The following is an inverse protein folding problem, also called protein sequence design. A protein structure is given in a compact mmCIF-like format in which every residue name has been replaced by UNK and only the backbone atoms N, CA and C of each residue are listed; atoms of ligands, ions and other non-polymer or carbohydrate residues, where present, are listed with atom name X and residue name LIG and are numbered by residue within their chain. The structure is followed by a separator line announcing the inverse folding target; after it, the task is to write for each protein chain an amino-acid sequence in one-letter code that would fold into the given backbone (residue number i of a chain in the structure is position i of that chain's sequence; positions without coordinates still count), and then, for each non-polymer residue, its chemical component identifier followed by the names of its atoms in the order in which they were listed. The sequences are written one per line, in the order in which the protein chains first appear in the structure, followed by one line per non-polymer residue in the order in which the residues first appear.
data_IF_526716447993
#
_entry.id   IF_526716447993
#
_cell.length_a   1.000
_cell.length_b   1.000
_cell.length_c   1.000
_cell.angle_alpha   90.00
_cell.angle_beta   90.00
_cell.angle_gamma   90.00
#
_symmetry.space_group_name_H-M   'P 1'
#
loop_
_entity.id
_entity.type
_entity.pdbx_description
1 polymer ?
#
# COMPACT_ATOMS: atom_id res chain seq x y z
N UNK A 1 -5.34 -28.04 11.06
CA UNK A 1 -6.83 -27.59 11.93
C UNK A 1 -6.46 -26.56 13.50
N UNK A 2 -5.16 -27.14 13.85
CA UNK A 2 -4.81 -26.54 15.49
C UNK A 2 -4.67 -24.61 15.04
N UNK A 3 -3.70 -24.96 14.36
CA UNK A 3 -3.78 -23.51 13.77
C UNK A 3 -4.43 -22.71 13.59
N UNK A 4 -5.58 -22.72 12.64
CA UNK A 4 -6.30 -22.13 12.15
C UNK A 4 -7.50 -21.81 13.74
N UNK A 5 -7.94 -22.63 14.33
CA UNK A 5 -8.67 -22.70 15.37
C UNK A 5 -7.96 -21.76 16.64
N UNK A 6 -6.84 -21.33 16.49
CA UNK A 6 -5.72 -20.21 17.52
C UNK A 6 -6.08 -18.94 16.67
N UNK A 7 -5.56 -18.84 15.64
CA UNK A 7 -6.27 -17.33 14.95
C UNK A 7 -7.46 -16.95 14.92
N UNK A 8 -8.65 -17.50 14.90
CA UNK A 8 -9.56 -17.74 14.97
C UNK A 8 -10.41 -16.98 16.16
N UNK A 9 -9.62 -17.59 17.45
CA UNK A 9 -9.66 -16.97 18.58
C UNK A 9 -8.99 -16.02 19.07
N UNK A 10 -8.01 -15.40 18.51
CA UNK A 10 -7.93 -13.70 18.59
C UNK A 10 -8.54 -13.24 17.47
N UNK A 11 -9.04 -12.98 16.45
CA UNK A 11 -9.84 -12.75 15.64
C UNK A 11 -11.01 -12.49 16.00
N UNK A 12 -11.98 -13.28 16.60
CA UNK A 12 -13.01 -13.19 17.47
C UNK A 12 -13.21 -11.92 18.57
N UNK A 13 -11.27 -11.52 19.16
CA UNK A 13 -11.08 -10.38 20.19
C UNK A 13 -10.68 -9.13 19.13
N UNK A 14 -10.65 -9.01 18.00
CA UNK A 14 -9.98 -8.13 17.18
C UNK A 14 -11.38 -7.65 16.69
N UNK A 15 -10.75 -6.33 16.53
CA UNK A 15 -11.88 -5.27 15.92
C UNK A 15 -12.52 -5.65 14.42
N UNK A 16 -13.86 -6.31 14.34
CA UNK A 16 -14.73 -6.09 13.07
C UNK A 16 -15.00 -5.23 12.53
N UNK A 17 -14.26 -4.61 11.13
CA UNK A 17 -14.70 -3.82 10.29
C UNK A 17 -15.70 -3.83 9.40
N UNK A 18 -15.91 -5.18 9.04
CA UNK A 18 -17.33 -5.60 8.30
C UNK A 18 -16.90 -6.80 7.40
N UNK A 19 -17.84 -7.22 6.83
CA UNK A 19 -17.59 -8.27 5.91
C UNK A 19 -17.56 -7.86 4.39
N UNK A 20 -16.20 -8.56 3.73
CA UNK A 20 -15.87 -8.15 2.22
C UNK A 20 -17.32 -8.43 0.79
N UNK A 21 -17.41 -7.54 -0.08
CA UNK A 21 -18.84 -7.56 -0.83
C UNK A 21 -18.17 -8.27 -1.83
N UNK A 22 -17.37 -8.69 -2.80
CA UNK A 22 -17.07 -9.59 -3.70
C UNK A 22 -16.54 -10.80 -3.25
N UNK A 23 -16.14 -11.21 -1.94
CA UNK A 23 -14.77 -12.84 -1.24
C UNK A 23 -15.45 -12.95 -0.24
N UNK A 24 -15.71 -14.50 0.01
CA UNK A 24 -16.03 -14.75 1.35
C UNK A 24 -14.99 -14.46 2.58
N UNK A 25 -15.32 -13.07 2.46
CA UNK A 25 -13.77 -13.06 3.85
C UNK A 25 -14.49 -11.67 4.70
N UNK A 26 -14.14 -11.93 6.01
CA UNK A 26 -14.17 -10.67 7.20
C UNK A 26 -13.04 -10.11 6.84
N UNK A 27 -12.85 -8.70 7.79
CA UNK A 27 -12.31 -7.74 7.90
C UNK A 27 -11.94 -7.20 8.99
N UNK A 28 -11.18 -7.34 9.56
CA UNK A 28 -10.03 -7.40 10.72
C UNK A 28 -9.35 -6.36 10.73
N UNK A 29 -9.80 -5.44 12.24
CA UNK A 29 -8.55 -4.47 12.37
C UNK A 29 -7.40 -5.15 13.74
N UNK A 30 -6.39 -5.50 13.84
CA UNK A 30 -5.85 -6.64 15.01
C UNK A 30 -4.69 -5.68 15.42
N UNK A 31 -4.52 -5.77 16.95
CA UNK A 31 -3.82 -5.41 17.56
C UNK A 31 -2.25 -5.72 17.58
N UNK A 32 -1.20 -6.75 16.73
CA UNK A 32 -0.17 -6.99 16.75
C UNK A 32 0.28 -8.03 18.32
N UNK A 33 0.55 -6.50 18.98
CA UNK A 33 0.64 -6.87 20.77
C UNK A 33 -0.26 -7.78 21.15
N UNK A 34 -1.07 -7.71 21.03
CA UNK A 34 -2.53 -8.62 21.61
C UNK A 34 -3.07 -9.68 20.87
N UNK A 35 -2.34 -10.00 19.81
CA UNK A 35 -2.64 -10.95 18.52
C UNK A 35 -1.43 -11.97 18.50
N UNK A 36 -0.67 -12.53 19.14
CA UNK A 36 0.77 -12.76 18.87
C UNK A 36 0.65 -13.88 17.48
N UNK A 37 0.04 -14.82 17.76
CA UNK A 37 -0.10 -15.80 16.41
C UNK A 37 -0.62 -15.25 15.61
N UNK A 38 -1.33 -14.47 15.73
CA UNK A 38 -1.90 -13.65 14.27
C UNK A 38 -0.89 -13.00 13.58
N UNK A 39 -0.23 -12.31 14.47
CA UNK A 39 1.07 -11.62 14.11
C UNK A 39 2.17 -12.76 13.53
N UNK A 40 2.46 -13.38 13.96
CA UNK A 40 3.32 -14.85 13.43
C UNK A 40 2.96 -15.11 12.34
N UNK A 41 1.35 -15.36 12.41
CA UNK A 41 1.18 -15.78 10.88
C UNK A 41 0.74 -14.62 9.45
N UNK A 42 0.89 -13.60 9.68
CA UNK A 42 0.84 -12.34 9.15
C UNK A 42 1.81 -12.19 8.51
N UNK A 43 3.43 -12.23 9.76
CA UNK A 43 4.94 -12.13 9.38
C UNK A 43 5.52 -13.12 8.15
N UNK A 44 4.80 -14.45 8.69
CA UNK A 44 5.37 -15.63 7.46
C UNK A 44 4.81 -15.30 6.39
N UNK A 45 3.51 -15.04 6.25
CA UNK A 45 2.65 -14.67 4.77
C UNK A 45 3.41 -13.29 4.14
N UNK A 46 3.86 -12.26 4.69
CA UNK A 46 4.79 -11.39 4.22
C UNK A 46 6.19 -12.27 3.38
N UNK A 47 6.65 -12.76 4.53
CA UNK A 47 7.85 -13.34 4.05
C UNK A 47 7.73 -14.19 2.54
N UNK A 48 6.90 -14.96 2.58
CA UNK A 48 6.48 -15.69 1.67
C UNK A 48 6.04 -14.62 0.14
N UNK A 49 4.91 -14.08 0.33
CA UNK A 49 4.64 -13.37 -0.94
C UNK A 49 5.60 -12.53 -1.06
N UNK A 50 6.43 -11.90 -0.07
CA UNK A 50 7.74 -10.99 -0.74
C UNK A 50 8.45 -11.89 -1.14
N UNK A 51 9.25 -13.09 -0.81
CA UNK A 51 10.05 -13.90 -0.94
C UNK A 51 9.74 -14.37 -2.80
N UNK A 52 8.37 -14.10 -2.92
CA UNK A 52 8.18 -14.80 -4.88
C UNK A 52 8.39 -13.69 -5.55
N UNK A 53 8.37 -12.23 -5.03
CA UNK A 53 8.93 -11.56 -6.18
C UNK A 53 10.77 -10.81 -5.79
N UNK A 54 11.16 -11.35 -4.97
CA UNK A 54 12.57 -11.63 -4.78
C UNK A 54 13.22 -10.69 -3.63
N UNK A 55 11.55 -10.52 -2.87
CA UNK A 55 12.60 -9.42 -1.50
C UNK A 55 12.80 -10.24 -0.84
N UNK A 56 13.88 -10.45 0.33
CA UNK A 56 14.15 -10.79 1.55
C UNK A 56 13.49 -9.71 2.33
N UNK A 57 12.12 -9.87 3.25
CA UNK A 57 11.92 -9.75 4.21
C UNK A 57 12.56 -10.27 5.65
N UNK A 58 13.65 -8.99 6.24
CA UNK A 58 13.67 -9.47 7.93
C UNK A 58 12.48 -9.08 9.16
N UNK A 59 11.59 -9.52 8.61
CA UNK A 59 10.40 -9.11 10.26
C UNK A 59 10.57 -9.99 11.15
N UNK A 60 11.79 -10.51 11.64
CA UNK A 60 11.84 -11.67 12.51
C UNK A 60 10.74 -12.39 12.54
N UNK A 61 10.30 -13.77 13.74
CA UNK A 61 8.99 -14.35 13.43
C UNK A 61 7.73 -14.01 14.05
N UNK A 62 8.11 -12.28 14.85
CA UNK A 62 7.08 -11.38 15.77
C UNK A 62 7.04 -10.24 15.02
N UNK A 63 7.33 -9.92 13.54
CA UNK A 63 7.03 -8.93 13.35
C UNK A 63 8.41 -7.64 13.73
N UNK A 64 8.61 -6.61 12.98
CA UNK A 64 8.99 -5.55 13.60
C UNK A 64 8.66 -5.04 15.37
N UNK A 65 9.16 -4.03 15.99
CA UNK A 65 8.86 -3.88 17.13
C UNK A 65 7.50 -2.70 16.95
N UNK A 66 7.48 -2.03 15.90
CA UNK A 66 6.36 -0.77 15.57
C UNK A 66 5.15 -1.93 15.08
N UNK A 67 4.67 -3.45 15.08
CA UNK A 67 4.01 -4.40 14.71
C UNK A 67 3.30 -4.37 16.24
N UNK A 68 4.33 -4.80 17.21
CA UNK A 68 4.21 -5.03 18.92
C UNK A 68 3.69 -3.81 19.40
N UNK A 69 4.08 -2.91 19.44
CA UNK A 69 3.93 -1.44 20.59
C UNK A 69 2.98 -0.81 20.54
N UNK A 70 2.05 -1.29 19.38
CA UNK A 70 0.80 -0.22 19.18
C UNK A 70 0.89 0.93 17.58
N UNK A 71 2.07 0.87 17.47
CA UNK A 71 2.27 2.02 16.91
C UNK A 71 1.60 1.49 15.48
N UNK A 72 1.78 0.38 15.13
CA UNK A 72 0.92 -0.02 13.50
C UNK A 72 -0.24 -1.50 14.03
N UNK A 73 -1.51 -1.01 13.80
CA UNK A 73 -2.41 -2.53 13.83
C UNK A 73 -2.15 -2.98 11.97
N UNK A 74 -2.68 -4.30 12.27
CA UNK A 74 -2.82 -5.23 10.92
C UNK A 74 -4.36 -4.90 10.59
N UNK A 75 -4.72 -4.84 9.23
CA UNK A 75 -5.75 -4.83 8.79
C UNK A 75 -5.90 -6.11 7.72
N UNK A 76 -6.68 -6.89 8.50
CA UNK A 76 -6.62 -8.49 7.68
C UNK A 76 -7.99 -8.56 6.97
N UNK A 77 -8.11 -9.59 5.94
CA UNK A 77 -8.59 -10.29 5.50
C UNK A 77 -8.82 -11.77 5.65
N UNK A 78 -9.71 -12.70 6.43
CA UNK A 78 -10.03 -13.57 6.92
C UNK A 78 -10.92 -14.60 6.13
N UNK A 79 -10.12 -15.52 5.86
CA UNK A 79 -11.09 -16.34 4.37
C UNK A 79 -12.10 -17.24 5.65
N UNK A 80 -13.16 -17.03 5.83
CA UNK A 80 -14.36 -18.11 6.51
C UNK A 80 -14.53 -19.48 6.28
N UNK A 81 -14.37 -19.58 5.05
CA UNK A 81 -14.28 -21.45 4.65
C UNK A 81 -12.60 -22.04 4.76
N UNK A 82 -12.16 -21.21 4.37
CA UNK A 82 -11.11 -21.62 4.84
C UNK A 82 -10.21 -21.71 5.81
N UNK A 83 -10.31 -20.90 6.83
CA UNK A 83 -10.02 -20.14 8.13
C UNK A 83 -8.99 -20.16 7.99
N UNK A 84 -8.25 -18.74 7.02
CA UNK A 84 -6.78 -18.86 6.86
C UNK A 84 -7.07 -17.02 6.53
N UNK A 85 -5.52 -16.48 6.30
CA UNK A 85 -5.39 -15.19 5.98
C UNK A 85 -5.41 -15.13 4.76
N UNK A 86 -6.21 -14.26 3.50
CA UNK A 86 -6.31 -13.99 2.44
C UNK A 86 -5.31 -13.18 2.02
N UNK A 87 -4.78 -12.20 3.24
CA UNK A 87 -3.54 -10.71 2.66
C UNK A 87 -4.21 -9.37 4.35
N UNK A 88 -3.50 -8.54 3.51
CA UNK A 88 -3.59 -7.61 4.85
C UNK A 88 -2.76 -6.07 4.28
N UNK A 89 -2.99 -5.26 5.51
CA UNK A 89 -2.20 -4.08 5.22
C UNK A 89 -1.45 -3.92 6.40
N UNK A 90 -0.46 -2.76 7.07
CA UNK A 90 0.42 -2.41 8.48
C UNK A 90 -0.60 -0.65 7.70
N UNK A 91 -0.83 -0.46 8.79
CA UNK A 91 -1.33 0.48 9.29
C UNK A 91 -1.11 1.76 10.34
N UNK A 92 -0.33 3.00 10.53
CA UNK A 92 -0.72 3.77 11.91
C UNK A 92 -1.34 4.76 11.24
N UNK A 93 -2.40 4.78 12.09
CA UNK A 93 -3.10 7.07 12.30
C UNK A 93 -2.40 7.63 12.83
N UNK A 94 -1.96 8.70 12.00
CA UNK A 94 -0.91 9.64 12.39
C UNK A 94 -0.74 10.36 13.21
N UNK A 95 -2.27 11.08 13.93
CA UNK A 95 -2.13 11.20 15.60
C UNK A 95 -2.19 10.47 16.86
N UNK A 96 -2.16 9.17 16.13
CA UNK A 96 -1.90 7.76 17.57
C UNK A 96 -0.54 7.52 17.59
N UNK A 97 -0.35 7.56 16.36
CA UNK A 97 1.92 7.44 16.30
C UNK A 97 2.60 8.86 16.27
N UNK A 98 3.62 8.14 17.13
CA UNK A 98 5.07 8.80 16.83
C UNK A 98 5.48 9.16 15.80
N UNK A 99 5.99 10.48 15.38
CA UNK A 99 6.79 10.74 14.01
C UNK A 99 7.92 9.48 13.86
N UNK A 100 8.56 9.16 14.56
CA UNK A 100 10.14 8.67 14.94
C UNK A 100 9.78 7.16 14.72
N UNK A 101 8.36 6.40 14.76
CA UNK A 101 8.06 5.41 14.66
C UNK A 101 7.06 4.89 13.50
N UNK A 102 7.16 6.24 13.01
CA UNK A 102 6.45 5.48 11.15
C UNK A 102 7.71 5.20 10.57
N UNK A 103 7.51 4.32 9.68
CA UNK A 103 8.32 3.79 8.97
C UNK A 103 9.20 4.48 7.41
N UNK A 104 7.70 5.27 7.30
CA UNK A 104 8.24 6.76 6.30
C UNK A 104 9.53 7.37 7.01
N UNK A 105 9.10 7.57 8.19
CA UNK A 105 10.55 8.16 8.63
C UNK A 105 11.64 8.10 8.82
N UNK A 106 12.19 6.80 8.57
CA UNK A 106 13.53 6.05 8.29
C UNK A 106 14.05 6.63 7.14
N UNK A 107 13.49 7.11 6.18
CA UNK A 107 13.83 7.14 5.13
C UNK A 107 13.70 8.65 4.36
N UNK A 108 12.53 9.25 4.89
CA UNK A 108 12.18 10.24 4.13
C UNK A 108 12.63 11.72 5.76
N UNK A 109 12.80 12.70 5.11
CA UNK A 109 12.22 14.00 6.25
C UNK A 109 11.21 14.38 5.54
N UNK A 110 9.97 14.00 6.63
CA UNK A 110 8.90 14.91 6.77
C UNK A 110 8.95 16.72 7.26
N UNK A 111 8.15 17.44 6.41
CA UNK A 111 8.22 18.69 6.72
C UNK A 111 7.53 18.98 7.82
N UNK A 112 7.69 20.27 8.13
CA UNK A 112 7.08 20.54 9.40
C UNK A 112 6.05 21.38 9.39
N UNK A 113 5.28 21.20 7.66
CA UNK A 113 3.83 21.36 7.22
C UNK A 113 3.35 20.21 7.33
N UNK A 114 3.73 18.86 7.06
CA UNK A 114 3.37 17.79 6.67
C UNK A 114 3.17 17.24 8.32
N UNK A 115 3.95 17.31 9.20
CA UNK A 115 3.91 16.60 10.65
C UNK A 115 2.74 17.35 11.09
N UNK A 116 2.63 19.42 10.90
CA UNK A 116 1.34 19.47 11.70
C UNK A 116 -0.06 19.27 11.31
N UNK A 117 0.07 19.64 9.41
CA UNK A 117 -1.15 19.47 9.01
C UNK A 117 -1.73 18.04 8.42
N UNK A 118 -1.08 17.40 8.12
CA UNK A 118 -1.09 15.98 6.71
C UNK A 118 -1.24 14.86 7.85
N UNK A 119 -0.22 14.76 8.67
CA UNK A 119 0.00 13.30 9.66
C UNK A 119 -0.85 13.24 10.62
N UNK A 120 -1.72 14.22 11.13
CA UNK A 120 -2.92 14.38 12.38
C UNK A 120 -4.16 13.63 11.52
N UNK A 121 -4.57 13.86 10.30
CA UNK A 121 -5.47 13.67 9.46
C UNK A 121 -4.94 12.42 8.59
N UNK A 122 -3.90 11.74 8.65
CA UNK A 122 -3.63 10.86 7.56
C UNK A 122 -3.34 9.14 8.13
N UNK A 123 -3.36 8.66 6.89
CA UNK A 123 -3.06 6.89 7.42
C UNK A 123 -1.53 6.74 7.05
N UNK A 124 -1.03 6.22 7.87
CA UNK A 124 0.37 5.68 6.87
C UNK A 124 -0.28 4.03 6.25
N UNK A 125 -0.31 3.25 5.10
CA UNK A 125 -0.02 2.29 5.00
C UNK A 125 1.30 1.52 4.18
N UNK A 126 0.83 0.23 5.06
CA UNK A 126 2.63 -0.26 4.34
C UNK A 126 2.58 -1.85 4.57
N UNK A 127 3.09 -2.55 3.99
CA UNK A 127 3.30 -3.97 4.12
C UNK A 127 2.29 -4.82 4.09
N UNK A 128 1.83 -4.05 2.40
CA UNK A 128 0.28 -4.76 1.55
C UNK A 128 0.93 -6.34 0.95
N UNK A 129 -0.19 -6.85 1.44
CA UNK A 129 0.51 -8.53 0.91
C UNK A 129 -1.12 -9.06 0.50
N UNK A 130 -0.87 -10.34 -0.06
CA UNK A 130 -2.05 -11.01 -0.77
C UNK A 130 -1.28 -12.62 -0.25
N UNK A 131 -1.53 -13.54 0.25
CA UNK A 131 -1.00 -14.62 0.52
C UNK A 131 -1.20 -15.44 -1.04
N UNK A 132 0.25 -16.19 -0.74
CA UNK A 132 0.76 -16.77 -1.92
C UNK A 132 -0.36 -17.85 -2.58
N UNK A 133 -1.37 -18.48 -1.74
CA UNK A 133 -2.75 -19.02 -2.28
C UNK A 133 -3.59 -18.50 -3.24
N UNK A 134 -3.50 -17.33 -2.56
CA UNK A 134 -4.85 -16.39 -3.50
C UNK A 134 -4.53 -15.37 -4.63
N UNK A 135 -2.94 -15.47 -4.83
CA UNK A 135 -1.91 -15.14 -6.44
C UNK A 135 -2.23 -15.94 -7.30
N UNK A 136 -1.94 -17.39 -7.36
CA UNK A 136 -1.92 -18.35 -7.83
C UNK A 136 -3.87 -19.07 -8.37
N UNK A 137 -3.47 -18.74 -9.26
CA UNK A 137 -5.33 -19.08 -10.09
C UNK A 137 -5.78 -17.93 -11.31
N UNK A 138 -4.66 -16.94 -11.35
CA UNK A 138 -5.22 -15.70 -12.35
C UNK A 138 -5.62 -14.86 -11.04
N UNK A 139 -5.42 -13.70 -12.11
CA UNK A 139 -5.33 -12.03 -11.66
C UNK A 139 -6.91 -12.13 -10.93
N UNK A 140 -8.02 -12.92 -11.02
CA UNK A 140 -9.54 -12.31 -10.91
C UNK A 140 -9.22 -12.24 -8.70
N UNK A 141 -8.88 -13.52 -8.44
CA UNK A 141 -8.93 -13.70 -6.60
C UNK A 141 -7.65 -12.50 -6.32
N UNK A 142 -6.71 -11.88 -6.96
CA UNK A 142 -5.70 -11.01 -6.24
C UNK A 142 -6.60 -9.61 -6.46
N UNK A 143 -6.90 -9.38 -7.41
CA UNK A 143 -7.84 -8.25 -7.68
C UNK A 143 -9.25 -7.96 -6.43
N UNK A 144 -9.74 -9.43 -6.38
CA UNK A 144 -10.71 -9.27 -5.34
C UNK A 144 -10.32 -9.44 -3.97
N UNK A 145 -9.16 -9.90 -3.81
CA UNK A 145 -8.58 -9.42 -2.11
C UNK A 145 -8.08 -7.73 -1.93
N UNK A 146 -7.70 -7.53 -3.12
CA UNK A 146 -6.77 -6.06 -3.21
C UNK A 146 -8.44 -5.15 -2.64
N UNK A 147 -9.58 -5.86 -3.67
CA UNK A 147 -10.65 -4.89 -3.85
C UNK A 147 -10.97 -4.72 -2.06
N UNK A 148 -11.27 -5.93 -1.41
CA UNK A 148 -11.44 -6.28 -0.21
C UNK A 148 -10.74 -5.53 0.81
N UNK A 149 -9.16 -5.67 0.43
CA UNK A 149 -8.56 -4.56 1.30
C UNK A 149 -8.89 -3.11 1.24
N UNK A 150 -9.54 -2.80 -0.07
CA UNK A 150 -9.85 -1.69 -0.14
C UNK A 150 -10.76 -0.94 0.79
N UNK A 151 -12.24 -2.16 0.89
CA UNK A 151 -12.83 -1.95 1.48
C UNK A 151 -12.77 -2.00 3.24
N UNK A 152 -12.15 -2.37 3.64
CA UNK A 152 -11.40 -2.49 4.97
C UNK A 152 -10.70 -0.89 4.98
N UNK A 153 -9.91 -0.37 4.39
CA UNK A 153 -9.30 0.74 4.67
C UNK A 153 -10.38 1.86 4.67
N UNK A 154 -11.34 1.69 3.78
CA UNK A 154 -12.38 2.47 4.25
C UNK A 154 -13.40 2.79 4.91
N UNK A 155 -13.26 1.51 5.67
CA UNK A 155 -14.06 1.92 7.05
C UNK A 155 -12.97 2.42 7.90
N UNK A 156 -11.73 1.82 8.45
CA UNK A 156 -11.15 2.75 8.78
C UNK A 156 -10.53 4.13 8.58
N UNK A 157 -10.76 4.60 7.07
CA UNK A 157 -10.58 6.00 7.33
C UNK A 157 -12.19 6.54 7.48
N UNK A 158 -13.22 6.52 7.35
CA UNK A 158 -14.48 6.32 8.14
C UNK A 158 -14.59 6.62 9.42
N UNK A 159 -14.05 5.88 9.91
CA UNK A 159 -14.07 5.71 11.98
C UNK A 159 -12.87 6.38 12.31
N UNK A 160 -12.22 6.50 12.05
CA UNK A 160 -10.84 7.60 12.46
C UNK A 160 -11.17 9.05 11.58
N UNK A 161 -11.77 9.16 10.84
CA UNK A 161 -12.62 11.03 10.10
C UNK A 161 -10.68 11.29 9.24
N UNK A 162 -9.88 10.28 8.26
CA UNK A 162 -9.23 9.85 8.11
C UNK A 162 -9.21 11.05 6.38
N UNK A 163 -8.23 11.81 6.32
CA UNK A 163 -8.07 13.22 4.72
C UNK A 163 -7.38 12.67 3.86
N UNK A 164 -6.09 11.88 4.54
CA UNK A 164 -4.78 11.66 3.81
C UNK A 164 -4.64 10.16 3.97
N UNK A 165 -4.14 8.95 2.56
CA UNK A 165 -3.97 7.99 2.72
C UNK A 165 -2.26 8.19 2.29
N UNK A 166 -1.06 7.82 2.72
CA UNK A 166 -0.10 7.91 2.54
C UNK A 166 1.07 6.84 3.15
N UNK A 167 2.01 6.51 2.49
CA UNK A 167 3.23 5.69 2.53
C UNK A 167 4.31 5.26 1.09
N UNK A 168 4.15 4.06 1.30
CA UNK A 168 5.48 3.77 0.27
C UNK A 168 5.13 2.55 -1.24
N UNK A 169 5.44 3.14 -1.81
CA UNK A 169 5.68 1.42 -2.88
C UNK A 169 6.74 1.43 -3.38
N UNK A 170 6.76 -0.26 -3.62
CA UNK A 170 7.73 -0.41 -4.31
C UNK A 170 8.05 -1.16 -5.39
N UNK A 171 9.23 -0.65 -5.71
CA UNK A 171 9.59 -1.03 -7.34
C UNK A 171 10.35 -2.02 -7.66
N UNK A 172 9.99 -3.11 -8.11
CA UNK A 172 10.90 -4.21 -8.37
C UNK A 172 11.89 -4.86 -9.14
N UNK A 173 12.74 -4.97 -8.76
CA UNK A 173 14.20 -4.93 -10.11
C UNK A 173 13.46 -5.84 -11.39
N UNK A 174 12.49 -6.74 -10.64
CA UNK A 174 11.91 -7.42 -11.90
C UNK A 174 11.45 -6.15 -13.15
N UNK A 175 10.64 -5.89 -12.97
CA UNK A 175 10.50 -4.35 -13.54
C UNK A 175 11.22 -4.05 -14.93
N UNK A 176 12.46 -4.11 -14.40
CA UNK A 176 13.84 -3.52 -15.41
C UNK A 176 13.81 -1.80 -15.10
N UNK A 177 14.97 -1.53 -15.15
CA UNK A 177 15.44 -0.14 -15.23
C UNK A 177 14.10 0.49 -16.12
N UNK A 178 13.68 0.57 -17.36
CA UNK A 178 13.31 1.87 -18.36
C UNK A 178 11.89 1.54 -17.79
N UNK A 179 11.10 0.35 -17.50
CA UNK A 179 9.76 0.18 -16.80
C UNK A 179 9.53 0.90 -15.57
N UNK A 180 10.35 1.31 -14.69
CA UNK A 180 10.62 1.29 -13.61
C UNK A 180 10.68 2.76 -13.56
N UNK A 181 11.41 3.32 -14.16
CA UNK A 181 11.69 4.95 -14.35
C UNK A 181 10.74 5.65 -15.25
N UNK A 182 10.26 5.31 -16.51
CA UNK A 182 8.60 5.38 -16.94
C UNK A 182 7.76 5.53 -16.11
N UNK A 183 7.47 4.37 -15.03
CA UNK A 183 6.13 4.18 -14.02
C UNK A 183 6.71 5.23 -13.06
N UNK A 184 7.89 5.79 -12.68
CA UNK A 184 7.76 6.55 -11.75
C UNK A 184 7.99 8.31 -12.68
N UNK A 185 8.02 8.24 -13.10
CA UNK A 185 8.35 9.46 -13.61
C UNK A 185 7.05 9.74 -14.62
N UNK A 186 5.73 8.75 -14.46
CA UNK A 186 4.31 8.84 -15.24
C UNK A 186 3.43 9.17 -13.59
N UNK A 187 4.18 8.84 -12.56
CA UNK A 187 3.78 9.08 -11.16
C UNK A 187 3.79 10.45 -11.24
N UNK A 188 5.27 10.98 -10.89
CA UNK A 188 5.69 12.29 -10.96
C UNK A 188 5.41 13.70 -11.34
N UNK A 189 5.24 13.18 -12.50
CA UNK A 189 4.54 14.15 -13.75
C UNK A 189 3.06 14.75 -13.99
N UNK A 190 2.55 13.41 -13.61
CA UNK A 190 0.79 13.47 -13.84
C UNK A 190 0.67 14.36 -13.07
N UNK A 191 0.93 14.48 -11.38
CA UNK A 191 0.56 15.13 -10.49
C UNK A 191 1.64 15.68 -9.63
N UNK A 192 1.79 17.08 -10.39
CA UNK A 192 3.58 17.20 -9.94
C UNK A 192 2.96 17.81 -8.21
N UNK A 193 3.92 17.82 -7.58
CA UNK A 193 4.52 18.01 -5.95
C UNK A 193 4.68 19.76 -6.27
N UNK A 194 4.10 20.78 -5.56
CA UNK A 194 4.79 21.40 -5.38
C UNK A 194 5.29 22.12 -3.99
N UNK A 195 4.48 21.29 -3.07
CA UNK A 195 5.43 21.28 -1.41
C UNK A 195 6.06 20.04 -0.81
N UNK A 196 7.16 20.50 -0.90
CA UNK A 196 8.04 19.80 -0.27
C UNK A 196 8.09 18.87 0.85
N UNK A 197 6.57 18.07 1.11
CA UNK A 197 6.34 17.61 1.79
C UNK A 197 7.09 16.12 2.82
N UNK A 198 8.01 15.73 1.68
CA UNK A 198 8.42 14.30 2.30
C UNK A 198 9.64 14.37 1.11
N UNK A 199 11.26 14.07 1.99
CA UNK A 199 11.98 14.15 1.40
C UNK A 199 13.09 13.27 1.65
N UNK A 200 13.21 12.54 0.61
CA UNK A 200 14.39 11.20 0.92
C UNK A 200 15.71 11.94 0.96
N UNK A 201 15.92 11.11 2.40
CA UNK A 201 17.37 10.95 3.03
C UNK A 201 18.79 10.95 2.11
N UNK A 202 18.28 10.06 1.54
CA UNK A 202 19.22 9.51 0.00
C UNK A 202 18.50 9.53 -1.14
N UNK A 203 18.33 10.73 -1.88
CA UNK A 203 17.21 10.45 -3.09
C UNK A 203 17.77 9.87 -4.10
N UNK A 204 17.12 8.70 -4.84
CA UNK A 204 16.93 8.09 -5.98
C UNK A 204 16.65 8.89 -7.20
N UNK A 205 17.49 9.22 -8.38
CA UNK A 205 17.48 9.89 -9.59
C UNK A 205 16.41 9.29 -10.50
N UNK A 206 15.63 9.45 -10.97
CA UNK A 206 14.75 8.41 -12.21
C UNK A 206 15.54 9.12 -13.38
N UNK A 207 15.42 8.22 -14.52
CA UNK A 207 15.80 8.73 -15.58
C UNK A 207 14.98 9.03 -16.49
N UNK A 208 13.62 9.54 -15.82
CA UNK A 208 12.33 10.04 -16.83
C UNK A 208 12.22 11.23 -16.20
N UNK A 209 12.22 12.49 -17.59
CA UNK A 209 12.37 13.57 -17.62
C UNK A 209 10.77 14.14 -18.11
N UNK A 210 10.66 15.00 -17.76
CA UNK A 210 9.48 16.08 -18.07
C UNK A 210 9.16 16.21 -19.37
N UNK A 211 10.72 15.96 -20.28
CA UNK A 211 10.15 16.75 -21.60
C UNK A 211 9.80 15.19 -21.64
N UNK A 212 10.17 13.89 -21.91
CA UNK A 212 9.88 12.86 -22.38
C UNK A 212 8.19 12.55 -21.73
N UNK A 213 7.80 12.73 -20.78
CA UNK A 213 6.35 12.41 -19.98
C UNK A 213 5.50 13.42 -20.58
N UNK A 214 6.11 14.64 -21.57
CA UNK A 214 5.09 15.26 -22.46
C UNK A 214 5.21 14.74 -23.71
N UNK A 215 6.00 14.69 -24.18
CA UNK A 215 6.07 13.74 -25.53
C UNK A 215 5.43 12.14 -25.83
N UNK A 216 5.18 11.44 -24.72
CA UNK A 216 4.49 10.09 -24.39
C UNK A 216 3.21 10.35 -24.07
N UNK A 217 2.57 10.83 -22.91
CA UNK A 217 1.33 11.47 -22.27
C UNK A 217 0.82 12.44 -22.67
N UNK A 218 0.04 12.23 -24.60
CA UNK A 218 -0.26 13.34 -24.99
C UNK A 218 -2.35 13.41 -25.03
N UNK A 219 -2.49 12.75 -23.85
CA UNK A 219 -4.20 12.17 -23.50
C UNK A 219 -4.43 13.23 -22.73
N UNK A 220 -5.65 13.73 -22.86
CA UNK A 220 -6.63 14.73 -22.31
C UNK A 220 -7.17 14.84 -21.11
N UNK A 221 -7.04 13.39 -20.49
CA UNK A 221 -7.46 12.74 -19.65
C UNK A 221 -6.18 11.98 -18.50
N UNK A 222 -6.31 12.11 -16.84
CA UNK A 222 -5.55 11.05 -16.48
C UNK A 222 -5.82 9.70 -16.64
N UNK A 223 -7.17 9.39 -17.19
CA UNK A 223 -7.60 7.96 -17.49
C UNK A 223 -6.74 7.70 -19.02
N UNK A 224 -6.83 8.31 -19.88
CA UNK A 224 -6.04 8.61 -20.86
C UNK A 224 -5.15 8.12 -21.04
N UNK A 225 -4.05 9.07 -20.24
CA UNK A 225 -2.54 9.02 -20.16
C UNK A 225 -1.92 7.73 -19.38
N UNK A 226 -3.09 7.21 -18.68
CA UNK A 226 -3.02 5.71 -17.37
C UNK A 226 -3.42 4.60 -18.68
N UNK A 227 -4.23 4.61 -19.72
CA UNK A 227 -4.38 3.86 -20.80
C UNK A 227 -2.85 3.73 -21.59
N UNK A 228 -1.90 5.00 -22.13
CA UNK A 228 -0.87 5.10 -22.43
C UNK A 228 -0.20 4.26 -21.81
N UNK A 229 0.19 4.73 -20.90
CA UNK A 229 0.89 3.95 -19.90
C UNK A 229 0.76 2.68 -20.16
N UNK A 230 -0.39 1.88 -19.64
CA UNK A 230 -0.32 0.63 -19.44
C UNK A 230 -0.35 -0.36 -21.04
N UNK A 231 -0.31 0.38 -22.18
CA UNK A 231 0.02 0.15 -23.52
C UNK A 231 1.76 0.26 -23.42
N UNK A 232 2.39 1.22 -23.09
CA UNK A 232 3.96 1.12 -23.07
C UNK A 232 4.60 0.17 -22.15
N UNK A 233 3.69 -0.19 -21.10
CA UNK A 233 4.21 -1.09 -20.34
C UNK A 233 4.17 -2.01 -20.73
N UNK A 234 3.09 -2.38 -21.46
CA UNK A 234 2.73 -4.01 -22.02
C UNK A 234 3.92 -3.91 -23.23
N UNK A 235 4.58 -2.69 -24.02
CA UNK A 235 5.55 -3.00 -25.23
C UNK A 235 7.10 -3.07 -24.75
N UNK A 236 7.42 -3.25 -23.57
CA UNK A 236 8.36 -3.43 -22.90
C UNK A 236 8.09 -4.91 -21.75
N UNK A 237 7.28 -5.73 -22.45
CA UNK A 237 6.94 -7.12 -21.55
C UNK A 237 6.69 -6.88 -20.10
N UNK A 238 6.38 -5.59 -19.57
CA UNK A 238 5.80 -5.42 -18.29
C UNK A 238 4.82 -5.07 -17.89
N UNK A 239 4.30 -5.31 -16.77
CA UNK A 239 2.75 -4.47 -16.26
C UNK A 239 3.04 -3.61 -15.11
N UNK A 240 1.84 -2.76 -14.79
CA UNK A 240 2.33 -1.66 -13.92
C UNK A 240 1.34 -2.75 -12.36
N UNK A 241 2.60 -3.29 -11.26
CA UNK A 241 2.11 -3.81 -10.35
C UNK A 241 0.71 -3.76 -9.66
N UNK A 242 0.39 -4.70 -9.60
CA UNK A 242 -1.56 -4.64 -9.13
C UNK A 242 -1.73 -3.59 -7.74
N UNK A 243 -0.70 -3.35 -6.90
CA UNK A 243 -0.82 -2.93 -6.08
C UNK A 243 -0.93 -0.85 -6.46
N UNK A 244 0.26 -0.69 -7.12
CA UNK A 244 0.14 0.74 -7.77
C UNK A 244 -0.63 1.22 -8.94
N UNK A 245 -1.36 0.07 -9.52
CA UNK A 245 -2.75 0.24 -10.51
C UNK A 245 -3.94 0.33 -9.42
N UNK A 246 -3.76 -0.08 -8.38
CA UNK A 246 -5.25 0.07 -7.79
C UNK A 246 -5.05 1.71 -7.27
N UNK A 247 -4.04 2.17 -7.14
CA UNK A 247 -3.50 3.34 -6.14
C UNK A 247 -3.77 4.51 -8.10
N UNK A 248 -3.43 4.28 -8.65
CA UNK A 248 -3.86 5.22 -10.18
C UNK A 248 -5.49 5.31 -10.28
N UNK A 249 -5.59 3.95 -9.53
CA UNK A 249 -7.36 4.01 -9.80
C UNK A 249 -8.45 4.59 -9.33
N UNK A 250 -7.79 5.00 -8.02
CA UNK A 250 -8.92 5.49 -6.95
C UNK A 250 -8.48 6.94 -6.89
N UNK A 251 -7.22 8.09 -7.51
CA UNK A 251 -6.99 9.24 -7.69
C UNK A 251 -6.59 9.69 -8.85
N UNK A 252 -7.12 10.40 -9.48
CA UNK A 252 -6.28 11.10 -10.76
C UNK A 252 -4.89 12.13 -10.41
N UNK A 253 -5.05 12.24 -8.95
CA UNK A 253 -4.19 13.29 -8.55
C UNK A 253 -3.54 12.47 -7.20
N UNK A 254 -2.85 11.67 -7.28
CA UNK A 254 -2.04 10.75 -6.49
C UNK A 254 -0.39 11.55 -6.97
N UNK A 255 -0.13 11.75 -5.61
CA UNK A 255 0.95 12.30 -5.03
C UNK A 255 2.43 11.99 -5.34
N UNK A 256 3.42 11.71 -5.98
CA UNK A 256 4.22 10.96 -5.47
C UNK A 256 6.05 11.86 -5.35
N UNK A 257 5.97 11.61 -4.14
CA UNK A 257 7.11 12.56 -3.72
C UNK A 257 8.79 11.67 -3.90
N UNK A 258 9.97 12.23 -3.59
CA UNK A 258 10.96 11.48 -3.59
C UNK A 258 11.16 10.23 -3.70
N UNK A 259 12.36 9.44 -4.61
CA UNK A 259 12.54 8.10 -4.52
C UNK A 259 14.11 7.65 -3.74
N UNK A 260 13.99 6.34 -3.23
CA UNK A 260 15.10 6.45 -2.34
C UNK A 260 15.30 4.71 -2.96
N UNK A 261 16.75 3.97 -2.41
CA UNK A 261 17.13 2.94 -2.55
C UNK A 261 16.48 2.26 -1.38
N UNK A 262 15.98 1.29 -0.68
CA UNK A 262 15.60 0.91 0.81
C UNK A 262 16.31 -0.58 0.69
N UNK A 263 17.95 -0.15 1.18
CA UNK A 263 18.92 -1.63 1.67
C UNK A 263 18.37 -2.68 2.30
N UNK A 264 17.60 -1.99 3.36
CA UNK A 264 16.84 -3.10 3.98
C UNK A 264 16.08 -4.04 3.42
N UNK A 265 15.29 -3.84 2.15
CA UNK A 265 14.46 -4.54 1.55
C UNK A 265 15.35 -5.14 0.18
N UNK A 266 16.58 -5.31 0.50
CA UNK A 266 17.65 -5.64 -0.69
C UNK A 266 17.81 -4.89 -2.31
N UNK A 267 17.82 -3.72 -1.62
CA UNK A 267 18.45 -2.09 -2.28
C UNK A 267 16.97 -2.07 -3.58
N UNK A 268 16.23 -2.52 -3.18
CA UNK A 268 14.59 -2.11 -4.04
C UNK A 268 14.39 -0.67 -4.47
N UNK A 269 13.86 0.09 -5.39
CA UNK A 269 13.68 1.23 -5.63
C UNK A 269 12.43 1.75 -4.56
N UNK A 270 12.16 2.45 -3.35
CA UNK A 270 10.61 2.79 -3.22
C UNK A 270 10.28 4.50 -3.31
N UNK A 271 9.20 4.60 -3.33
CA UNK A 271 8.87 6.22 -3.84
C UNK A 271 7.60 6.60 -2.55
N UNK A 272 7.90 7.86 -2.06
CA UNK A 272 6.84 7.79 -1.15
C UNK A 272 5.07 8.83 -2.03
N UNK A 273 4.45 7.94 -1.83
CA UNK A 273 3.43 8.42 -2.12
C UNK A 273 1.99 9.35 -1.22
N UNK A 274 1.11 10.00 -1.25
CA UNK A 274 0.44 10.03 -0.81
C UNK A 274 -1.48 10.30 -1.71
N UNK A 275 -2.08 10.27 -1.37
CA UNK A 275 -3.57 10.42 -2.07
C UNK A 275 -4.54 10.97 -0.64
N UNK A 276 -5.18 12.04 -1.47
CA UNK A 276 -6.14 12.92 -0.95
C UNK A 276 -7.93 12.21 -1.23
N UNK A 277 -8.12 11.88 0.19
CA UNK A 277 -9.66 11.32 -0.01
C UNK A 277 -10.73 11.67 -1.11
N UNK A 278 -10.59 13.01 -0.11
CA UNK A 278 -11.67 14.23 -1.28
C UNK A 278 -11.32 13.83 -3.01
N UNK A 279 -10.57 13.93 -3.11
CA UNK A 279 -9.81 13.81 -4.22
C UNK A 279 -10.16 13.06 -4.97
N UNK A 280 -10.77 11.75 -4.29
CA UNK A 280 -10.66 10.02 -5.20
C UNK A 280 -12.23 10.58 -6.32
N UNK A 281 -11.71 9.03 -7.34
CA UNK A 281 -13.10 9.25 -8.33
C UNK A 281 -14.37 9.55 -7.71
N UNK A 282 -15.28 10.22 -8.26
CA UNK A 282 -16.96 9.77 -7.68
C UNK A 282 -16.96 7.91 -7.60
N UNK A 283 -16.98 7.59 -8.60
CA UNK A 283 -17.33 5.80 -9.00
C UNK A 283 -16.74 5.36 -7.62
N UNK A 284 -14.93 5.80 -6.83
CA UNK A 284 -14.24 4.97 -6.14
C UNK A 284 -15.35 5.41 -4.92
N UNK A 285 -15.87 6.62 -4.58
CA UNK A 285 -16.26 7.40 -3.06
C UNK A 285 -17.08 6.86 -2.94
N UNK A 286 -18.05 6.51 -4.37
CA UNK A 286 -19.58 5.80 -3.89
C UNK A 286 -19.63 3.88 -3.94
N UNK A 287 -18.23 3.46 -4.40
CA UNK A 287 -18.31 1.86 -4.29
C UNK A 287 -18.12 2.10 -3.20
N UNK A 288 -17.02 2.83 -2.21
CA UNK A 288 -16.74 2.06 -0.61
C UNK A 288 -17.45 2.81 0.26
N UNK A 289 -18.44 4.00 -0.26
CA UNK A 289 -19.23 4.77 1.06
C UNK A 289 -18.36 5.89 1.37
N UNK A 290 -17.15 6.60 1.19
CA UNK A 290 -16.43 7.61 1.44
C UNK A 290 -17.28 8.92 1.08
N UNK A 291 -17.29 10.06 1.65
CA UNK A 291 -17.49 11.74 1.54
C UNK A 291 -17.06 12.06 0.63
#
# INVERSE_FOLDING_TARGET
MIKNRVLGKELERAEFLGRATHCNADIYSVDGGASPAVLAEVCRLRRESYGGVGIALDDGVNGDVADVDGTYRQLLLWDRERCEIMGGYRYAVGREARVERLSLSRYMELSDSFVREYLPRGVELGRSFVSPCYQSGGNALTIYALDALWEGLAQVVKRKAVEYLFGRVTLYDSLGVRARDMLVGYMQHTSPVEEQLMVARKPFRVGFSRRQYNEIFIGNTAQENYRILLSKMRQMDCRVPPIISSYLRLSPTLKLFDSYTNEDLGGVVESAIMLTISEFYDSVKGRYGIK
#
